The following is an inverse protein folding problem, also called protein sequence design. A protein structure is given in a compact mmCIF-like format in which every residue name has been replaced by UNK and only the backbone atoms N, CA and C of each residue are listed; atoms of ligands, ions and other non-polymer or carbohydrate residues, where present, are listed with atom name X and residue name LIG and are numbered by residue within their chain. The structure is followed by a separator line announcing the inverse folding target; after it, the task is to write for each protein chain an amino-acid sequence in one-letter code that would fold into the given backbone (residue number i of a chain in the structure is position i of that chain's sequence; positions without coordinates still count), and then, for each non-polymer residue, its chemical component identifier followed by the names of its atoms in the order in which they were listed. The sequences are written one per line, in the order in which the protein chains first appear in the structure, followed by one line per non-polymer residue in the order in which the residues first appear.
data_IF_749245646996
#
_entry.id   IF_749245646996
#
_cell.length_a   1.000
_cell.length_b   1.000
_cell.length_c   1.000
_cell.angle_alpha   90.00
_cell.angle_beta   90.00
_cell.angle_gamma   90.00
#
_symmetry.space_group_name_H-M   'P 1'
#
loop_
_entity.id
_entity.type
_entity.pdbx_description
1 polymer ?
#
# COMPACT_ATOMS: atom_id res chain seq x y z
N UNK A 1 -8.70 -9.08 -13.10
CA UNK A 1 -7.59 -8.57 -12.71
C UNK A 1 -9.00 -7.69 -11.75
N UNK A 2 -8.69 -8.05 -10.29
CA UNK A 2 -9.64 -6.80 -9.85
C UNK A 2 -9.17 -5.24 -10.17
N UNK A 3 -10.50 -4.61 -10.09
CA UNK A 3 -10.64 -3.10 -10.13
C UNK A 3 -10.11 -2.56 -9.61
N UNK A 4 -9.44 -2.96 -8.55
CA UNK A 4 -8.75 -2.26 -7.30
C UNK A 4 -7.34 -1.85 -7.95
N UNK A 5 -6.97 -0.27 -7.67
CA UNK A 5 -5.46 0.18 -7.70
C UNK A 5 -4.59 0.29 -6.89
N UNK A 6 -3.64 0.27 -6.77
CA UNK A 6 -2.63 1.06 -5.48
C UNK A 6 -1.70 2.03 -5.74
N UNK A 7 -1.71 3.05 -5.35
CA UNK A 7 -0.35 3.89 -5.33
C UNK A 7 0.30 3.83 -4.21
N UNK A 8 1.78 3.43 -4.40
CA UNK A 8 2.63 4.03 -2.88
C UNK A 8 3.22 5.52 -3.76
N UNK A 9 3.36 6.07 -2.54
CA UNK A 9 4.54 7.34 -2.88
C UNK A 9 5.36 7.12 -1.15
N UNK A 10 6.28 7.94 -1.61
CA UNK A 10 7.31 7.95 -0.22
C UNK A 10 7.45 9.62 -0.16
N UNK A 11 7.30 9.56 1.12
CA UNK A 11 7.16 11.62 1.34
C UNK A 11 8.72 11.53 2.32
N UNK A 12 9.03 12.38 2.28
CA UNK A 12 10.31 12.94 2.70
C UNK A 12 11.55 11.76 3.11
N UNK A 13 11.42 10.83 2.02
CA UNK A 13 12.63 9.67 2.30
C UNK A 13 12.68 8.95 4.19
N UNK A 14 10.99 9.54 4.56
CA UNK A 14 10.82 8.75 6.07
C UNK A 14 9.43 7.73 6.06
N UNK A 15 8.61 8.60 4.97
CA UNK A 15 6.82 8.15 5.10
C UNK A 15 6.97 7.60 3.93
N UNK A 16 6.30 5.89 3.69
CA UNK A 16 5.72 5.14 2.44
C UNK A 16 4.15 5.70 2.78
N UNK A 17 3.76 5.70 2.13
CA UNK A 17 1.76 6.19 1.65
C UNK A 17 1.34 5.31 1.03
N UNK A 18 0.21 4.68 1.26
CA UNK A 18 -0.43 3.60 0.14
C UNK A 18 -1.30 4.49 0.16
N UNK A 19 -1.90 4.74 -1.15
CA UNK A 19 -3.30 4.76 -1.31
C UNK A 19 -4.07 3.89 -2.33
N UNK A 20 -5.16 2.86 -2.03
CA UNK A 20 -6.18 2.04 -2.60
C UNK A 20 -7.41 2.42 -2.71
N UNK A 21 -7.28 2.11 -4.04
CA UNK A 21 -8.57 2.68 -5.12
C UNK A 21 -9.63 1.62 -4.97
N UNK A 22 -11.10 1.41 -4.05
CA UNK A 22 -11.49 0.36 -4.71
C UNK A 22 -12.70 0.49 -5.76
N UNK A 23 -12.77 -0.24 -6.94
CA UNK A 23 -13.91 0.67 -7.82
C UNK A 23 -15.34 -0.24 -7.72
N UNK A 24 -15.20 -1.58 -7.33
CA UNK A 24 -16.85 -2.40 -7.68
C UNK A 24 -17.40 -2.66 -6.31
N UNK A 25 -15.89 -3.13 -5.38
CA UNK A 25 -16.32 -4.22 -4.28
C UNK A 25 -16.79 -3.67 -2.98
N UNK A 26 -16.63 -2.69 -2.77
CA UNK A 26 -16.92 -2.45 -1.48
C UNK A 26 -18.49 -0.84 -1.77
N UNK A 27 -19.40 -1.05 -1.46
CA UNK A 27 -20.34 0.34 -1.11
C UNK A 27 -20.21 1.18 -0.29
N UNK A 28 -19.06 1.70 -0.56
CA UNK A 28 -18.49 2.62 0.43
C UNK A 28 -19.19 3.88 0.12
N UNK A 29 -20.23 4.62 1.48
CA UNK A 29 -20.84 5.88 1.39
C UNK A 29 -19.98 6.74 0.39
N UNK A 30 -18.74 6.73 0.32
CA UNK A 30 -17.92 8.04 -0.16
C UNK A 30 -17.13 7.21 -1.04
N UNK A 31 -16.48 7.80 -2.12
CA UNK A 31 -15.80 7.34 -2.73
C UNK A 31 -14.10 7.26 -2.37
N UNK A 32 -13.51 7.74 -0.98
CA UNK A 32 -12.68 8.15 -0.91
C UNK A 32 -11.20 6.77 -0.95
N UNK A 33 -10.01 7.00 -1.67
CA UNK A 33 -9.01 6.41 -1.34
C UNK A 33 -8.85 5.80 0.23
N UNK A 34 -8.66 4.18 0.64
CA UNK A 34 -8.22 4.49 1.74
C UNK A 34 -6.69 4.56 1.73
N UNK A 35 -6.02 5.80 2.73
CA UNK A 35 -4.60 5.95 2.84
C UNK A 35 -4.26 5.77 4.10
N UNK A 36 -2.32 4.92 3.88
CA UNK A 36 -2.04 4.58 4.60
C UNK A 36 -0.83 5.39 5.14
N UNK A 37 -0.12 5.55 6.11
CA UNK A 37 1.10 6.48 6.26
C UNK A 37 1.82 6.05 7.25
N UNK A 38 2.29 5.28 7.11
CA UNK A 38 3.40 4.48 7.68
C UNK A 38 5.27 5.24 7.85
N UNK A 39 5.36 4.76 8.64
CA UNK A 39 7.08 5.13 9.09
C UNK A 39 8.03 3.80 8.84
N UNK A 40 8.93 4.40 7.78
CA UNK A 40 9.86 3.22 6.84
C UNK A 40 10.29 1.99 8.23
N UNK A 41 10.81 2.36 9.40
CA UNK A 41 11.75 1.81 10.35
C UNK A 41 10.53 0.69 10.85
N UNK A 42 9.20 1.02 10.97
CA UNK A 42 8.29 -0.03 10.99
C UNK A 42 7.33 -0.67 10.28
N UNK A 43 8.16 -0.97 9.23
CA UNK A 43 8.10 -2.20 7.89
C UNK A 43 6.54 -3.62 8.87
N UNK A 44 7.12 -3.89 10.10
CA UNK A 44 6.38 -4.86 10.11
C UNK A 44 5.10 -4.88 10.92
N UNK A 45 5.14 -3.51 11.95
CA UNK A 45 4.15 -2.64 12.22
C UNK A 45 2.93 -2.54 11.03
N UNK A 46 3.46 -2.39 9.78
CA UNK A 46 3.02 -1.78 8.51
C UNK A 46 1.89 -3.13 8.14
N UNK A 47 2.66 -4.32 7.71
CA UNK A 47 2.20 -5.55 7.66
C UNK A 47 1.10 -6.29 8.35
N UNK A 48 1.16 -5.67 9.78
CA UNK A 48 0.37 -5.77 10.74
C UNK A 48 -0.95 -5.12 10.44
N UNK A 49 -0.56 -3.85 10.53
CA UNK A 49 -2.19 -2.88 10.14
C UNK A 49 -2.78 -3.12 8.42
N UNK A 50 -1.79 -3.63 7.72
CA UNK A 50 -2.47 -4.15 6.94
C UNK A 50 -3.36 -5.60 6.70
N UNK A 51 -2.70 -5.94 7.49
CA UNK A 51 -3.86 -7.68 7.48
C UNK A 51 -4.98 -7.02 8.61
N UNK A 52 -4.84 -6.03 9.18
CA UNK A 52 -5.92 -6.03 10.03
C UNK A 52 -7.29 -5.30 9.37
N UNK A 53 -6.63 -4.41 8.01
CA UNK A 53 -7.41 -3.56 7.16
C UNK A 53 -8.33 -5.01 6.24
N UNK A 54 -9.64 -4.28 6.65
CA UNK A 54 -10.48 -5.15 5.69
C UNK A 54 -10.66 -5.04 4.19
N UNK A 55 -10.42 -3.82 4.03
CA UNK A 55 -9.94 -3.37 2.75
C UNK A 55 -8.76 -4.39 1.84
N UNK A 56 -8.07 -4.86 2.44
CA UNK A 56 -6.65 -5.50 2.05
C UNK A 56 -7.01 -7.09 1.95
N UNK A 57 -8.50 -7.34 3.20
CA UNK A 57 -8.76 -8.72 3.45
C UNK A 57 -9.59 -9.53 2.38
N UNK A 58 -10.17 -8.39 1.64
CA UNK A 58 -10.62 -8.17 0.51
C UNK A 58 -9.93 -8.76 -0.98
N UNK A 59 -8.91 -8.47 -1.22
CA UNK A 59 -8.42 -8.58 -2.15
C UNK A 59 -7.70 -10.02 -2.79
N UNK A 60 -7.43 -10.59 -4.00
CA UNK A 60 -7.21 -11.28 -4.41
C UNK A 60 -5.79 -11.64 -4.07
N UNK A 61 -5.03 -13.39 -3.38
CA UNK A 61 -4.41 -13.40 -3.49
C UNK A 61 -2.83 -12.21 -4.25
N UNK A 62 -2.87 -12.72 -5.93
CA UNK A 62 -2.18 -12.01 -6.46
C UNK A 62 -1.70 -10.28 -6.32
N UNK A 63 -3.07 -9.80 -5.60
CA UNK A 63 -3.09 -8.50 -5.35
C UNK A 63 -2.00 -8.22 -3.82
N UNK A 64 -2.51 -8.97 -2.93
CA UNK A 64 -1.96 -8.92 -2.08
C UNK A 64 -0.43 -8.77 -1.58
N UNK A 65 0.14 -9.90 -3.06
CA UNK A 65 1.08 -10.25 -2.91
C UNK A 65 2.26 -8.75 -3.87
N UNK A 66 1.24 -8.24 -4.96
CA UNK A 66 1.76 -7.04 -4.99
C UNK A 66 2.15 -6.02 -4.70
N UNK A 67 0.90 -5.34 -3.59
CA UNK A 67 0.65 -4.60 -2.64
C UNK A 67 2.32 -4.82 -1.42
N UNK A 68 2.51 -6.01 -1.33
CA UNK A 68 3.57 -6.56 -0.46
C UNK A 68 4.86 -6.48 -0.92
N UNK A 69 5.35 -6.63 -2.57
CA UNK A 69 6.15 -6.52 -3.27
C UNK A 69 6.47 -4.80 -3.42
N UNK A 70 5.96 -4.17 -3.60
CA UNK A 70 6.07 -2.66 -4.12
C UNK A 70 6.12 -1.92 -2.77
N UNK A 71 5.25 -2.24 -1.44
CA UNK A 71 6.17 -1.92 -0.10
C UNK A 71 7.22 -2.14 -0.03
N UNK A 72 7.62 -3.10 -0.08
CA UNK A 72 9.15 -3.80 -0.06
C UNK A 72 10.50 -2.92 -0.99
N UNK A 73 9.72 -2.93 -2.30
CA UNK A 73 10.78 -1.83 -3.14
C UNK A 73 11.00 -0.57 -2.75
N UNK A 74 9.58 0.62 -1.89
CA UNK A 74 9.61 1.37 -1.84
C UNK A 74 10.42 1.44 -0.20
N UNK A 75 10.74 0.70 0.37
CA UNK A 75 11.04 0.43 1.89
C UNK A 75 13.00 0.12 1.23
N UNK A 76 13.11 -0.67 0.17
CA UNK A 76 14.48 -0.94 -0.37
C UNK A 76 14.88 0.65 -0.77
N UNK A 77 14.29 0.86 -1.58
CA UNK A 77 14.94 2.51 -1.94
C UNK A 77 15.30 3.60 -1.21
N UNK A 78 14.17 3.93 -0.19
CA UNK A 78 14.23 4.24 1.14
C UNK A 78 15.62 4.17 1.74
N UNK A 79 16.22 2.48 2.22
CA UNK A 79 17.14 2.23 2.60
C UNK A 79 18.41 2.77 2.16
N UNK A 80 18.28 2.49 0.39
CA UNK A 80 19.61 2.28 -0.50
C UNK A 80 20.00 3.81 -0.63
N UNK A 81 19.01 5.01 -0.18
CA UNK A 81 18.63 6.05 -0.63
C UNK A 81 18.47 6.31 -2.48
N UNK A 82 17.89 5.65 -2.67
CA UNK A 82 17.17 5.39 -4.28
C UNK A 82 16.05 6.05 -4.52
N UNK A 83 15.94 6.35 -5.56
CA UNK A 83 14.44 6.85 -6.49
C UNK A 83 13.22 5.74 -6.17
N UNK A 84 12.31 5.91 -5.55
CA UNK A 84 11.14 4.73 -6.04
C UNK A 84 10.44 5.13 -7.72
N UNK A 85 9.97 3.53 -7.98
CA UNK A 85 9.42 4.04 -9.14
C UNK A 85 8.46 3.03 -8.95
N UNK A 86 7.12 3.11 -9.22
CA UNK A 86 5.99 1.96 -9.16
C UNK A 86 5.89 1.33 -10.63
N UNK A 87 5.94 0.14 -10.79
CA UNK A 87 5.15 -0.50 -12.34
C UNK A 87 4.34 -1.02 -12.48
#
# INVERSE_FOLDING_TARGET
MDESYLIVRINNKKNIELHCFFFNNVKFRYNYPTCFTIYFEQLNDCFYLLSLCYCFNILSTPHKLYVGMEIFKAYLAVKLSQSYIQE
#
